data_IF_682060400518
#
_entry.id   IF_682060400518
#
_cell.length_a   1.000
_cell.length_b   1.000
_cell.length_c   1.000
_cell.angle_alpha   90.00
_cell.angle_beta   90.00
_cell.angle_gamma   90.00
#
_symmetry.space_group_name_H-M   'P 1'
#
loop_
_entity.id
_entity.type
_entity.pdbx_description
1 polymer ?
#
# COMPACT_ATOMS: atom_id res chain seq x y z
N UNK A 1 15.40 1.12 -4.17
CA UNK A 1 14.40 0.03 -3.54
C UNK A 1 12.72 0.85 -3.95
N UNK A 2 11.68 0.55 -4.32
CA UNK A 2 10.44 1.79 -4.20
C UNK A 2 9.36 0.89 -3.06
N UNK A 3 8.90 1.54 -2.24
CA UNK A 3 8.24 1.01 -1.33
C UNK A 3 7.17 2.31 -1.05
N UNK A 4 6.18 1.33 -0.48
CA UNK A 4 4.94 1.75 -0.81
C UNK A 4 4.38 1.95 0.68
N UNK A 5 4.05 3.10 1.43
CA UNK A 5 3.45 3.22 2.37
C UNK A 5 1.81 3.07 2.75
N UNK A 6 1.03 2.41 3.37
CA UNK A 6 -0.59 2.41 4.06
C UNK A 6 -1.06 2.71 5.29
N UNK A 7 -2.21 3.58 5.18
CA UNK A 7 -2.69 3.36 6.17
C UNK A 7 -2.56 2.49 6.90
N UNK A 8 -2.90 2.37 8.79
CA UNK A 8 -2.74 0.89 9.54
C UNK A 8 -4.30 0.31 9.06
N UNK A 9 -5.10 0.98 8.45
CA UNK A 9 -6.72 0.64 8.26
C UNK A 9 -6.37 -0.42 6.99
N UNK A 10 -5.69 -0.25 5.86
CA UNK A 10 -5.78 -1.25 4.31
C UNK A 10 -4.83 -2.04 4.78
N UNK A 11 -4.37 -2.19 6.23
CA UNK A 11 -2.70 -3.32 6.69
C UNK A 11 -3.65 -4.76 6.56
N UNK A 12 -4.40 -4.64 7.06
CA UNK A 12 -5.43 -5.89 6.99
C UNK A 12 -5.57 -6.98 5.80
N UNK A 13 -6.28 -5.81 4.75
CA UNK A 13 -6.66 -6.20 3.36
C UNK A 13 -5.45 -6.51 2.74
N UNK A 14 -4.34 -5.85 2.97
CA UNK A 14 -3.13 -6.03 2.03
C UNK A 14 -2.80 -7.45 2.34
N UNK A 15 -2.53 -7.42 4.00
CA UNK A 15 -2.07 -9.08 4.42
C UNK A 15 -3.03 -10.21 3.86
N UNK A 16 -4.32 -9.94 3.90
CA UNK A 16 -5.12 -10.87 3.71
C UNK A 16 -5.17 -11.34 1.49
N UNK A 17 -4.49 -10.19 1.39
CA UNK A 17 -4.39 -10.16 -0.33
C UNK A 17 -5.77 -9.36 -0.77
N UNK A 18 -6.72 -8.95 -0.35
CA UNK A 18 -8.05 -8.29 -0.68
C UNK A 18 -7.77 -7.11 -1.46
N UNK A 19 -6.99 -6.07 -1.08
CA UNK A 19 -5.81 -4.91 -1.51
C UNK A 19 -4.50 -5.55 -2.35
N UNK A 20 -4.70 -5.64 -3.39
CA UNK A 20 -3.32 -5.99 -4.21
C UNK A 20 -2.77 -4.75 -5.21
N UNK A 21 -3.45 -3.81 -5.28
CA UNK A 21 -2.99 -2.42 -5.83
C UNK A 21 -2.61 -1.41 -4.54
N UNK A 22 -2.28 0.02 -5.28
CA UNK A 22 -2.18 0.89 -5.14
C UNK A 22 -1.81 1.99 -6.42
N UNK A 23 -2.69 3.43 -6.01
CA UNK A 23 -2.91 4.18 -6.97
C UNK A 23 -1.90 5.30 -6.42
N UNK A 24 -0.86 5.98 -6.74
CA UNK A 24 -0.24 6.70 -6.61
C UNK A 24 0.32 8.11 -7.45
N UNK A 25 0.22 9.52 -7.17
CA UNK A 25 0.83 10.36 -8.32
C UNK A 25 2.09 10.05 -8.58
N UNK A 26 2.37 10.55 -9.80
CA UNK A 26 3.97 11.13 -10.17
C UNK A 26 4.46 11.54 -9.03
N UNK A 27 5.57 10.91 -8.53
CA UNK A 27 6.66 11.97 -7.50
C UNK A 27 8.03 12.19 -8.52
N UNK A 28 8.66 12.63 -7.94
CA UNK A 28 9.98 12.72 -7.90
C UNK A 28 11.03 11.58 -8.32
N UNK A 29 10.04 10.64 -7.82
CA UNK A 29 11.30 9.06 -7.92
C UNK A 29 9.84 7.78 -8.57
N UNK A 30 10.90 7.31 -9.80
CA UNK A 30 10.10 6.24 -10.43
C UNK A 30 9.20 5.21 -9.47
N UNK A 31 8.39 4.89 -10.15
CA UNK A 31 7.13 3.81 -9.63
C UNK A 31 8.04 2.12 -9.71
N UNK A 32 7.73 1.50 -9.52
CA UNK A 32 8.16 -0.12 -9.86
C UNK A 32 7.78 -0.41 -11.15
N UNK A 33 8.72 -0.73 -11.78
CA UNK A 33 7.88 -1.54 -13.00
C UNK A 33 7.64 -3.12 -12.61
N UNK A 34 6.91 -3.44 -14.03
CA UNK A 34 6.87 -4.40 -13.76
C UNK A 34 7.83 -5.97 -13.94
N UNK A 35 7.48 -7.03 -13.18
CA UNK A 35 9.10 -8.00 -12.85
C UNK A 35 9.98 -7.19 -11.60
N UNK A 36 9.57 -5.92 -11.30
CA UNK A 36 10.38 -5.39 -9.85
C UNK A 36 9.67 -5.88 -8.42
N UNK A 37 10.06 -5.83 -7.57
CA UNK A 37 9.52 -5.64 -6.11
C UNK A 37 8.87 -4.59 -5.28
N UNK A 38 7.56 -5.05 -5.51
CA UNK A 38 6.75 -4.24 -4.91
C UNK A 38 6.97 -4.40 -2.88
N UNK A 39 7.32 -3.47 -2.16
CA UNK A 39 7.38 -3.44 -0.95
C UNK A 39 6.14 -2.71 -0.29
N UNK A 40 5.52 -3.10 0.07
CA UNK A 40 4.35 -2.58 1.36
C UNK A 40 4.42 -2.50 2.47
N UNK A 41 4.57 -1.61 3.56
CA UNK A 41 4.53 -0.97 4.81
C UNK A 41 3.48 -0.20 5.16
N UNK A 42 3.35 -0.57 6.88
CA UNK A 42 2.32 0.64 7.22
C UNK A 42 3.53 1.56 8.34
N UNK A 43 2.57 2.26 9.04
CA UNK A 43 3.04 3.16 10.28
C UNK A 43 2.35 3.56 10.91
N UNK A 44 2.18 4.15 12.03
CA UNK A 44 0.88 4.96 12.74
C UNK A 44 1.32 6.17 12.93
N UNK A 45 2.09 6.74 12.88
CA UNK A 45 2.22 8.43 12.65
C UNK A 45 2.62 9.07 11.11
N UNK A 46 1.91 9.97 10.68
CA UNK A 46 2.11 10.65 9.65
C UNK A 46 2.74 11.77 10.27
N UNK A 47 4.30 12.88 9.89
CA UNK A 47 4.16 12.35 8.37
C UNK A 47 5.98 11.39 8.21
N UNK A 48 6.44 10.61 9.15
CA UNK A 48 7.59 9.59 9.45
C UNK A 48 6.97 8.10 9.44
N UNK A 49 6.45 8.10 8.28
CA UNK A 49 5.79 6.71 8.33
C UNK A 49 7.18 5.30 8.21
N UNK A 50 7.96 5.97 7.57
CA UNK A 50 9.01 5.17 7.59
C UNK A 50 10.10 5.00 8.49
N UNK A 51 10.15 6.16 9.07
CA UNK A 51 11.42 6.32 10.40
C UNK A 51 10.82 6.36 11.95
N UNK A 52 9.17 5.60 11.61
CA UNK A 52 8.51 4.94 13.20
C UNK A 52 9.35 3.81 13.33
N UNK A 53 9.59 3.69 14.53
CA UNK A 53 10.03 2.03 15.30
C UNK A 53 8.49 1.28 14.82
N UNK A 54 7.37 1.58 14.66
CA UNK A 54 6.00 1.38 14.47
C UNK A 54 5.58 1.06 13.04
N UNK A 55 7.09 1.22 12.07
CA UNK A 55 6.66 1.12 10.52
C UNK A 55 6.58 -0.58 10.58
N UNK A 56 5.93 -1.37 10.09
CA UNK A 56 5.74 -2.64 9.86
C UNK A 56 5.52 -3.06 8.62
N UNK A 57 6.44 -4.23 7.42
CA UNK A 57 6.03 -4.17 6.34
C UNK A 57 5.31 -5.52 6.27
N UNK A 58 4.45 -4.96 5.74
CA UNK A 58 3.05 -5.68 5.19
C UNK A 58 3.58 -6.84 4.70
N UNK A 59 3.83 -6.51 3.53
CA UNK A 59 4.35 -7.59 1.70
C UNK A 59 5.39 -7.65 1.23
N UNK A 60 5.72 -8.24 0.94
CA UNK A 60 6.82 -8.50 -0.23
C UNK A 60 6.68 -9.03 -1.36
N UNK A 61 5.97 -8.49 -2.51
CA UNK A 61 5.40 -9.02 -3.63
C UNK A 61 6.29 -8.82 -5.11
N UNK A 62 6.20 -9.52 -6.52
CA UNK A 62 6.29 -9.10 -7.48
C UNK A 62 5.54 -8.15 -8.03
N UNK A 63 6.08 -7.45 -8.66
CA UNK A 63 4.57 -6.06 -9.36
C UNK A 63 4.69 -6.72 -10.64
N UNK A 64 2.87 -6.74 -10.57
CA UNK A 64 2.55 -7.77 -11.68
C UNK A 64 1.81 -6.58 -12.59
N UNK A 65 1.69 -5.31 -12.47
CA UNK A 65 1.63 -4.28 -13.35
C UNK A 65 1.94 -2.95 -12.88
N UNK A 66 2.11 -2.36 -13.69
CA UNK A 66 3.08 -0.74 -13.44
C UNK A 66 2.27 -0.02 -14.55
N UNK A 67 1.29 0.60 -14.69
CA UNK A 67 1.16 1.58 -15.82
C UNK A 67 0.03 2.87 -15.60
N UNK A 68 0.12 3.99 -16.48
CA UNK A 68 -0.28 5.26 -16.38
C UNK A 68 -2.17 4.75 -15.93
N UNK A 69 -2.62 5.65 -15.20
CA UNK A 69 -3.80 6.06 -14.90
C UNK A 69 -4.35 7.37 -15.04
N UNK A 70 -5.14 7.46 -15.92
CA UNK A 70 -6.38 8.96 -15.48
C UNK A 70 -7.67 8.43 -14.95
N UNK A 71 -7.73 9.09 -13.48
CA UNK A 71 -9.44 8.61 -13.47
C UNK A 71 -10.01 9.89 -13.62
N UNK A 72 -11.28 9.61 -14.55
CA UNK A 72 -12.14 11.42 -14.33
C UNK A 72 -13.26 10.95 -13.99
N UNK A 73 -14.62 12.04 -14.24
CA UNK A 73 -15.20 11.60 -13.67
C UNK A 73 -16.19 10.64 -14.56
N UNK A 74 -16.12 10.17 -15.72
CA UNK A 74 -16.71 9.42 -16.31
C UNK A 74 -16.27 7.56 -16.93
N UNK A 75 -14.78 7.81 -16.74
CA UNK A 75 -14.14 6.97 -17.33
C UNK A 75 -12.84 6.51 -16.57
N UNK A 76 -12.06 6.03 -16.70
CA UNK A 76 -10.63 5.85 -15.96
C UNK A 76 -10.10 4.88 -17.37
N UNK A 77 -8.35 5.85 -17.89
CA UNK A 77 -7.79 5.07 -18.70
C UNK A 77 -6.73 5.00 -17.78
N UNK A 78 -6.46 3.68 -18.69
CA UNK A 78 -5.17 2.28 -17.68
C UNK A 78 -3.93 2.19 -19.23
N UNK A 79 -2.73 2.92 -19.01
CA UNK A 79 -2.20 2.95 -20.03
C UNK A 79 -2.61 3.95 -21.41
N UNK A 80 -3.05 3.05 -22.58
CA UNK A 80 -3.70 3.51 -23.72
C UNK A 80 -5.18 2.84 -23.85
N UNK A 81 -5.70 2.69 -23.12
CA UNK A 81 -6.69 1.46 -22.77
C UNK A 81 -7.90 2.72 -22.23
N UNK A 82 -8.91 2.99 -22.87
CA UNK A 82 -10.30 3.65 -21.77
C UNK A 82 -11.19 2.32 -21.87
N UNK A 83 -10.98 2.56 -20.12
CA UNK A 83 -12.03 1.42 -19.05
C UNK A 83 -13.65 2.03 -19.18
N UNK A 84 -14.55 1.44 -19.46
CA UNK A 84 -15.82 1.87 -19.54
C UNK A 84 -17.01 0.91 -19.18
N UNK A 85 -16.39 -0.26 -18.64
CA UNK A 85 -16.94 -1.37 -17.89
C UNK A 85 -17.42 -1.76 -16.76
N UNK A 86 -18.49 -1.54 -16.26
CA UNK A 86 -18.80 -1.47 -14.60
C UNK A 86 -17.71 -2.72 -13.97
N UNK A 87 -17.93 -3.85 -14.61
CA UNK A 87 -16.65 -5.02 -13.46
C UNK A 87 -15.40 -4.26 -13.57
N UNK A 88 -14.98 -3.45 -14.66
CA UNK A 88 -13.86 -3.28 -14.39
C UNK A 88 -13.89 -2.18 -12.93
N UNK A 89 -14.59 -1.36 -12.82
CA UNK A 89 -14.54 -0.41 -11.93
C UNK A 89 -14.74 -1.46 -10.71
N UNK A 90 -15.30 -1.67 -10.75
CA UNK A 90 -16.02 -2.59 -9.14
C UNK A 90 -14.08 -3.42 -8.95
N UNK A 91 -13.66 -4.03 -9.99
CA UNK A 91 -12.47 -5.00 -9.79
C UNK A 91 -11.27 -3.49 -9.56
N UNK A 92 -10.99 -2.72 -10.34
CA UNK A 92 -10.48 -1.22 -9.39
C UNK A 92 -10.93 -0.84 -8.35
N UNK A 93 -11.97 -1.01 -8.02
CA UNK A 93 -12.30 -0.48 -6.39
C UNK A 93 -11.84 -1.07 -5.03
N UNK A 94 -12.16 -2.58 -5.99
CA UNK A 94 -11.58 -3.55 -4.85
C UNK A 94 -10.16 -3.73 -4.76
N UNK A 95 -9.52 -3.77 -6.03
CA UNK A 95 -8.26 -3.99 -5.87
C UNK A 95 -7.22 -2.85 -4.92
N UNK A 96 -8.25 -1.60 -4.95
CA UNK A 96 -7.52 -0.32 -4.61
C UNK A 96 -8.10 -0.84 -2.55
N UNK A 97 -9.02 -1.38 -2.22
CA UNK A 97 -9.75 -1.32 -1.12
C UNK A 97 -11.13 -0.92 -0.62
N UNK A 98 -11.72 -0.27 -1.53
CA UNK A 98 -13.01 0.56 -1.47
C UNK A 98 -13.86 -0.85 -1.56
N UNK A 99 -14.97 0.28 -1.47
CA UNK A 99 -16.77 -0.32 -1.41
C UNK A 99 -17.11 -0.77 -2.89
N UNK A 100 -16.73 0.29 -3.71
CA UNK A 100 -17.29 0.54 -4.73
C UNK A 100 -16.22 1.77 -5.72
N UNK A 101 -16.49 1.90 -7.12
CA UNK A 101 -15.78 3.11 -7.64
C UNK A 101 -16.26 4.41 -7.52
N UNK A 102 -17.48 4.95 -7.07
CA UNK A 102 -18.00 5.77 -6.75
C UNK A 102 -16.84 6.75 -5.50
N UNK A 103 -17.07 5.17 -4.55
CA UNK A 103 -15.96 5.46 -3.33
C UNK A 103 -14.59 6.06 -3.31
N UNK A 104 -14.05 5.52 -4.53
CA UNK A 104 -12.84 5.49 -5.10
C UNK A 104 -12.73 7.17 -5.53
N UNK A 105 -13.59 7.02 -6.52
CA UNK A 105 -13.70 8.55 -7.22
C UNK A 105 -13.64 9.74 -6.66
N UNK A 106 -14.38 9.65 -5.17
CA UNK A 106 -14.96 10.62 -4.40
C UNK A 106 -13.57 11.09 -3.42
N UNK A 107 -12.78 9.47 -3.38
CA UNK A 107 -11.71 9.68 -2.35
C UNK A 107 -10.62 10.57 -3.18
N UNK A 108 -10.50 9.95 -4.50
CA UNK A 108 -9.00 10.71 -5.21
C UNK A 108 -9.88 12.57 -5.85
N UNK A 109 -10.91 12.74 -5.75
CA UNK A 109 -11.44 13.66 -6.39
C UNK A 109 -11.09 14.63 -4.87
N UNK A 110 -11.25 14.03 -3.64
CA UNK A 110 -11.08 14.90 -2.47
C UNK A 110 -9.69 15.28 -1.96
N UNK A 111 -8.47 14.12 -2.40
CA UNK A 111 -7.28 14.42 -1.82
C UNK A 111 -6.57 15.06 -3.08
N UNK A 112 -7.00 15.12 -4.53
CA UNK A 112 -5.77 15.26 -5.79
C UNK A 112 -6.64 16.35 -6.79
N UNK A 113 -7.96 16.16 -6.55
CA UNK A 113 -8.98 16.28 -7.94
C UNK A 113 -9.43 16.35 -9.10
N UNK A 114 -10.19 15.44 -9.54
CA UNK A 114 -10.21 15.07 -10.95
C UNK A 114 -10.24 16.44 -12.10
N UNK A 115 -9.50 15.42 -13.25
CA UNK A 115 -8.67 14.52 -13.74
C UNK A 115 -7.50 14.15 -12.73
N UNK A 116 -7.83 12.59 -11.66
CA UNK A 116 -6.27 12.61 -10.83
C UNK A 116 -5.43 11.55 -12.23
N UNK A 117 -4.24 11.97 -11.99
CA UNK A 117 -3.23 11.24 -13.18
C UNK A 117 -2.07 10.71 -12.17
N UNK A 118 -2.08 9.51 -12.24
CA UNK A 118 -0.68 8.84 -11.76
C UNK A 118 -0.38 7.73 -12.18
N UNK A 119 0.32 6.76 -11.22
CA UNK A 119 0.74 5.51 -11.70
C UNK A 119 -0.33 4.38 -10.89
N UNK A 120 -1.23 3.33 -11.54
CA UNK A 120 -1.45 2.30 -10.90
C UNK A 120 -0.09 0.98 -10.99
N UNK A 121 -0.26 0.67 -9.94
CA UNK A 121 0.94 -0.48 -9.13
C UNK A 121 -0.10 -1.43 -8.70
N UNK A 122 0.14 -2.77 -9.40
CA UNK A 122 -0.63 -4.41 -8.78
C UNK A 122 0.71 -5.04 -8.86
N UNK A 123 0.25 -6.20 -7.56
CA UNK A 123 1.09 -6.83 -7.42
C UNK A 123 0.15 -8.53 -7.32
N UNK A 124 0.73 -9.68 -7.57
CA UNK A 124 -0.01 -11.07 -6.88
C UNK A 124 -0.04 -11.07 -5.66
N UNK A 125 -0.91 -11.01 -5.22
CA UNK A 125 -0.68 -11.84 -3.60
C UNK A 125 -0.76 -13.02 -3.36
N UNK A 126 -1.10 -13.58 -4.25
CA UNK A 126 -0.30 -15.35 -3.81
C UNK A 126 0.87 -15.52 -4.32
N UNK A 127 1.83 -14.75 -5.02
CA UNK A 127 3.20 -14.61 -5.10
C UNK A 127 3.58 -13.75 -4.28
N UNK A 128 3.11 -13.79 -2.99
CA UNK A 128 4.30 -12.65 -1.90
C UNK A 128 4.86 -13.69 -1.86
N UNK A 129 6.60 -12.91 -1.22
CA UNK A 129 7.24 -13.78 -1.01
C UNK A 129 7.96 -13.61 0.81
N UNK A 130 6.85 -12.58 1.38
CA UNK A 130 6.62 -12.09 2.24
C UNK A 130 5.24 -11.73 2.76
N UNK A 131 4.91 -12.22 3.75
CA UNK A 131 3.09 -11.61 4.16
C UNK A 131 3.48 -11.60 5.86
N UNK A 132 3.21 -10.60 6.42
CA UNK A 132 3.00 -10.15 7.66
C UNK A 132 1.96 -11.42 8.57
N UNK A 133 2.26 -11.54 10.04
CA UNK A 133 1.08 -11.86 10.17
C UNK A 133 0.13 -11.14 11.06
N UNK A 134 -1.23 -11.70 11.14
CA UNK A 134 -2.27 -10.53 11.85
C UNK A 134 -2.66 -11.09 13.23
N UNK A 135 -3.18 -10.13 14.07
CA UNK A 135 -2.58 -8.86 13.99
C UNK A 135 -1.15 -8.67 13.74
N UNK A 136 -0.82 -7.83 13.92
CA UNK A 136 0.57 -6.83 13.92
C UNK A 136 1.09 -7.33 15.53
N UNK A 137 2.02 -8.14 15.60
CA UNK A 137 2.51 -8.16 17.25
C UNK A 137 3.51 -7.07 16.82
N UNK A 138 2.75 -6.17 17.14
CA UNK A 138 3.28 -4.77 18.06
C UNK A 138 4.05 -5.42 19.43
N UNK A 139 5.30 -5.64 19.53
CA UNK A 139 5.83 -5.83 20.22
C UNK A 139 5.36 -4.29 21.73
N UNK A 140 5.24 -3.96 22.53
CA UNK A 140 5.11 -3.13 23.10
C UNK A 140 6.46 -2.71 23.27
N UNK A 141 7.08 -1.21 23.01
CA UNK A 141 8.16 -0.64 23.70
C UNK A 141 8.37 -1.62 25.32
N UNK A 142 9.22 -2.82 24.96
CA UNK A 142 9.69 -3.29 26.36
C UNK A 142 10.37 -2.30 27.18
N UNK A 143 10.20 -2.18 28.40
CA UNK A 143 11.18 -1.33 29.33
C UNK A 143 12.38 -1.37 28.99
N UNK A 144 13.50 -0.20 29.04
CA UNK A 144 14.28 -0.61 28.59
C UNK A 144 15.49 -1.52 29.59
N UNK A 145 16.04 -1.98 28.66
CA UNK A 145 16.78 -2.91 29.33
C UNK A 145 17.86 -2.47 30.35
N UNK A 146 17.65 -2.14 30.91
CA UNK A 146 18.50 -2.00 32.69
C UNK A 146 20.06 -2.83 32.66
N UNK A 147 20.41 -2.87 31.47
CA UNK A 147 21.66 -3.89 31.73
C UNK A 147 22.93 -3.07 33.07
N UNK A 148 22.56 -3.19 33.78
CA UNK A 148 23.66 -2.69 34.80
C UNK A 148 23.79 -4.17 35.79
N UNK A 149 24.51 -5.53 35.43
CA UNK A 149 25.74 -5.76 36.04
C UNK A 149 25.87 -5.62 37.52
N UNK A 150 25.73 -7.01 38.43
CA UNK A 150 26.48 -7.64 38.61
C UNK A 150 27.10 -7.63 39.70
N UNK A 151 26.55 -7.43 41.26
CA UNK A 151 27.74 -8.35 42.09
C UNK A 151 26.96 -9.40 43.10
N UNK A 152 27.00 -10.25 43.13
CA UNK A 152 27.36 -11.19 44.20
C UNK A 152 28.89 -11.60 44.22
N UNK A 153 29.39 -12.71 45.10
CA UNK A 153 29.06 -12.16 46.57
C UNK A 153 30.67 -11.99 47.48
N UNK A 154 30.97 -12.81 48.60
CA UNK A 154 30.40 -13.38 49.65
C UNK A 154 29.60 -13.26 50.60
#
# INVERSE_FOLDING_TARGET
MVAYNFRPEDARAIIFGIKASVIKPHGKRPHVAVGGTVHAFCGAVPPLWMKSPECHRLIVAPCSRSEEIVIEADKVTLGNAVMVTPEWFETLARDEGFSDFGSLQVHYDRLYGLPFRGQYIRWRPDRAEFRAQWPLIVKPPGPPDSTDQAAQPP
#
